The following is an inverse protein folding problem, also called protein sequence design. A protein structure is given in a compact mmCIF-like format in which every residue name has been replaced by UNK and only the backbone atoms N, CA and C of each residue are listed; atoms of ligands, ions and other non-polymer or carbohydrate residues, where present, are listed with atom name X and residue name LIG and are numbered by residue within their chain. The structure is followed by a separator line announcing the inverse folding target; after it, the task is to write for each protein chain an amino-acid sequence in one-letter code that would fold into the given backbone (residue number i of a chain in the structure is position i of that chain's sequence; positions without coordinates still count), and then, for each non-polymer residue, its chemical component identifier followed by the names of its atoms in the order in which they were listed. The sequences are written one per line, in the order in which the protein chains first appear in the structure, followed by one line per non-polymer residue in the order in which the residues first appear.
data_IF_359651606651
#
_entry.id   IF_359651606651
#
_cell.length_a   1.000
_cell.length_b   1.000
_cell.length_c   1.000
_cell.angle_alpha   90.00
_cell.angle_beta   90.00
_cell.angle_gamma   90.00
#
_symmetry.space_group_name_H-M   'P 1'
#
loop_
_entity.id
_entity.type
_entity.pdbx_description
1 polymer ?
#
# COMPACT_ATOMS: atom_id res chain seq x y z
N UNK A 1 -25.56 30.22 13.69
CA UNK A 1 -24.50 30.04 14.25
C UNK A 1 -23.88 29.16 13.01
N UNK A 2 -24.94 27.95 12.56
CA UNK A 2 -24.77 27.40 11.28
C UNK A 2 -24.35 28.10 10.24
N UNK A 3 -25.08 28.90 9.74
CA UNK A 3 -24.40 29.53 8.40
C UNK A 3 -23.08 30.63 8.93
N UNK A 4 -23.05 31.54 9.79
CA UNK A 4 -21.72 31.59 10.05
C UNK A 4 -20.81 30.96 10.07
N UNK A 5 -20.77 29.95 10.82
CA UNK A 5 -19.58 28.38 10.36
C UNK A 5 -19.43 28.06 9.01
N UNK A 6 -20.45 28.31 7.94
CA UNK A 6 -20.42 27.92 6.75
C UNK A 6 -19.98 29.09 6.31
N UNK A 7 -20.27 30.03 6.51
CA UNK A 7 -19.92 31.14 5.94
C UNK A 7 -18.00 31.38 5.89
N UNK A 8 -17.52 31.48 7.07
CA UNK A 8 -16.23 31.06 7.66
C UNK A 8 -15.35 30.07 6.92
N UNK A 9 -15.85 29.12 6.72
CA UNK A 9 -15.67 27.86 6.12
C UNK A 9 -15.46 27.96 4.52
N UNK A 10 -16.14 28.62 3.84
CA UNK A 10 -16.32 29.06 2.74
C UNK A 10 -14.91 30.48 1.99
N UNK A 11 -15.18 31.12 3.23
CA UNK A 11 -13.90 32.16 3.05
C UNK A 11 -12.76 31.43 3.31
N UNK A 12 -12.30 30.38 4.29
CA UNK A 12 -11.02 30.01 4.29
C UNK A 12 -10.40 28.76 3.15
N UNK A 13 -11.36 28.28 3.01
CA UNK A 13 -11.60 27.57 1.44
C UNK A 13 -10.82 28.32 0.18
N UNK A 14 -11.84 29.28 -0.01
CA UNK A 14 -11.24 29.95 -1.16
C UNK A 14 -10.03 30.33 -0.72
N UNK A 15 -9.38 30.90 0.43
CA UNK A 15 -8.68 31.34 0.63
C UNK A 15 -7.45 30.75 0.45
N UNK A 16 -7.52 29.19 1.18
CA UNK A 16 -6.27 28.26 0.48
C UNK A 16 -6.38 27.75 -0.98
N UNK A 17 -7.25 27.80 -1.25
CA UNK A 17 -7.37 27.71 -3.15
C UNK A 17 -6.96 28.40 -3.51
N UNK A 18 -7.20 29.96 -3.32
CA UNK A 18 -6.14 30.83 -4.32
C UNK A 18 -4.85 30.49 -4.05
N UNK A 19 -4.12 30.56 -2.46
CA UNK A 19 -2.95 29.91 -2.20
C UNK A 19 -2.70 29.24 -2.92
N UNK A 20 -2.79 27.85 -3.09
CA UNK A 20 -2.77 26.66 -3.68
C UNK A 20 -2.05 27.01 -5.09
N UNK A 21 -3.26 27.96 -5.90
CA UNK A 21 -3.51 27.78 -7.07
C UNK A 21 -1.96 28.79 -7.62
N UNK A 22 -1.58 30.23 -6.34
CA UNK A 22 -0.51 30.90 -7.24
C UNK A 22 0.81 30.44 -6.76
N UNK A 23 0.89 29.43 -5.38
CA UNK A 23 2.03 28.48 -5.29
C UNK A 23 2.12 27.86 -6.68
N UNK A 24 1.07 27.06 -7.06
CA UNK A 24 1.26 25.94 -7.77
C UNK A 24 1.66 26.66 -9.31
N UNK A 25 1.56 28.07 -9.24
CA UNK A 25 1.87 28.28 -10.69
C UNK A 25 3.60 29.04 -10.70
N UNK A 26 3.62 28.87 -9.34
CA UNK A 26 5.16 29.09 -9.37
C UNK A 26 6.07 27.73 -9.29
N UNK A 27 6.07 26.64 -9.59
CA UNK A 27 6.28 24.93 -9.73
C UNK A 27 7.26 25.29 -10.71
N UNK A 28 7.86 26.15 -11.48
CA UNK A 28 8.85 26.40 -12.35
C UNK A 28 10.43 27.43 -11.76
N UNK A 29 9.69 27.97 -10.64
CA UNK A 29 10.70 29.37 -10.26
C UNK A 29 11.82 28.19 -9.30
N UNK A 30 12.91 29.37 -8.92
CA UNK A 30 14.12 28.27 -8.30
C UNK A 30 13.24 28.31 -6.55
N UNK A 31 13.59 27.99 -5.77
CA UNK A 31 13.16 27.81 -4.55
C UNK A 31 11.77 26.96 -4.00
N UNK A 32 11.16 26.83 -5.40
CA UNK A 32 9.91 25.92 -4.86
C UNK A 32 9.69 24.61 -4.59
N UNK A 33 8.96 24.30 -3.54
CA UNK A 33 8.94 23.40 -2.52
C UNK A 33 7.96 22.36 -3.05
N UNK A 34 7.54 21.20 -3.08
CA UNK A 34 6.65 20.05 -3.12
C UNK A 34 6.31 19.83 -1.43
N UNK A 35 6.79 19.84 -0.94
CA UNK A 35 6.52 19.54 0.68
C UNK A 35 5.96 20.80 1.30
N UNK A 36 6.21 21.90 0.88
CA UNK A 36 5.52 23.26 1.41
C UNK A 36 4.13 23.28 0.52
N UNK A 37 4.30 23.48 -1.11
CA UNK A 37 3.21 23.07 -1.54
C UNK A 37 2.02 21.95 -1.05
N UNK A 38 2.59 20.68 -0.94
CA UNK A 38 1.39 19.62 -0.06
C UNK A 38 0.96 20.12 0.93
N UNK A 39 1.44 20.58 2.21
CA UNK A 39 0.96 21.26 3.40
C UNK A 39 -0.38 21.77 3.03
N UNK A 40 0.03 23.18 2.04
CA UNK A 40 -1.09 24.04 2.16
C UNK A 40 -1.65 22.84 1.61
N UNK A 41 -2.12 22.43 0.57
CA UNK A 41 -3.10 21.47 -0.35
C UNK A 41 -3.86 20.32 0.34
N UNK A 42 -3.08 19.92 1.31
CA UNK A 42 -3.69 19.03 2.44
C UNK A 42 -4.66 19.35 3.54
N UNK A 43 -4.15 21.06 3.52
CA UNK A 43 -5.25 21.57 4.49
C UNK A 43 -6.47 21.95 3.88
N UNK A 44 -6.89 22.08 2.61
CA UNK A 44 -8.00 21.71 1.73
C UNK A 44 -8.27 20.60 2.09
N UNK A 45 -8.00 19.39 1.63
CA UNK A 45 -8.44 17.89 1.96
C UNK A 45 -8.89 18.01 3.28
N UNK A 46 -8.09 18.31 4.67
CA UNK A 46 -8.66 18.33 5.79
C UNK A 46 -9.95 19.08 6.43
N UNK A 47 -9.68 20.19 5.51
CA UNK A 47 -11.10 21.16 5.97
C UNK A 47 -12.23 20.70 4.89
N UNK A 48 -12.21 20.01 4.06
CA UNK A 48 -13.46 19.11 3.55
C UNK A 48 -13.60 17.87 3.72
N UNK A 49 -12.57 16.90 4.87
CA UNK A 49 -12.43 15.92 5.45
C UNK A 49 -13.54 16.94 7.09
N UNK A 50 -13.25 17.53 7.48
CA UNK A 50 -14.06 18.04 8.54
C UNK A 50 -15.51 18.34 8.36
N UNK A 51 -15.77 18.59 7.20
CA UNK A 51 -16.60 19.12 6.47
C UNK A 51 -17.77 18.00 6.36
N UNK A 52 -17.13 16.98 6.46
CA UNK A 52 -17.40 15.28 5.93
C UNK A 52 -17.84 15.37 4.59
N UNK A 53 -17.39 16.30 3.61
CA UNK A 53 -17.38 16.18 2.25
C UNK A 53 -16.00 15.16 1.77
N UNK A 54 -16.26 14.13 1.88
CA UNK A 54 -15.04 13.42 1.47
C UNK A 54 -15.02 12.95 0.12
N UNK A 55 -15.74 13.08 -1.02
CA UNK A 55 -15.70 13.12 -2.07
C UNK A 55 -14.50 14.12 -2.74
N UNK A 56 -14.94 15.48 -1.98
CA UNK A 56 -13.80 16.58 -2.30
C UNK A 56 -12.41 16.64 -1.51
N UNK A 57 -12.63 15.75 -0.07
CA UNK A 57 -11.29 15.73 0.08
C UNK A 57 -10.50 14.55 -0.35
N UNK A 58 -11.36 13.63 -1.02
CA UNK A 58 -10.45 12.66 -1.88
C UNK A 58 -9.68 13.26 -3.31
N UNK A 59 -10.85 14.12 -3.68
CA UNK A 59 -10.31 14.79 -5.40
C UNK A 59 -8.40 15.56 -4.86
N UNK A 60 -8.89 16.06 -3.69
CA UNK A 60 -7.22 16.75 -3.45
C UNK A 60 -6.09 15.90 -3.27
N UNK A 61 -6.36 14.83 -2.58
CA UNK A 61 -5.52 13.41 -2.51
C UNK A 61 -4.95 13.29 -3.86
N UNK A 62 -6.02 12.75 -4.34
CA UNK A 62 -5.52 12.63 -5.92
C UNK A 62 -5.03 13.16 -7.02
N UNK A 63 -4.95 14.47 -6.83
CA UNK A 63 -4.78 15.85 -7.08
C UNK A 63 -3.08 15.54 -6.73
N UNK A 64 -2.92 15.26 -4.97
CA UNK A 64 -1.61 15.84 -4.79
C UNK A 64 -0.91 14.45 -5.04
N UNK A 65 -1.51 13.48 -5.51
CA UNK A 65 -0.37 11.92 -6.12
C UNK A 65 -0.02 12.70 -7.20
N UNK A 66 -1.14 12.67 -8.41
CA UNK A 66 -0.97 13.25 -9.40
C UNK A 66 0.25 14.65 -9.43
N UNK A 67 0.24 15.25 -8.99
CA UNK A 67 1.33 16.44 -8.87
C UNK A 67 2.70 15.72 -8.45
N UNK A 68 2.72 14.93 -7.20
CA UNK A 68 4.01 13.72 -6.78
C UNK A 68 4.44 13.31 -8.31
N UNK A 69 4.16 12.73 -9.14
CA UNK A 69 4.33 11.89 -9.33
C UNK A 69 5.04 12.97 -10.99
N UNK A 70 4.44 13.70 -11.43
CA UNK A 70 5.28 15.15 -12.38
C UNK A 70 5.98 15.45 -11.39
N UNK A 71 6.33 15.61 -10.62
CA UNK A 71 8.23 16.29 -9.81
C UNK A 71 8.44 15.46 -9.68
N UNK A 72 8.21 14.20 -9.32
CA UNK A 72 9.40 12.58 -9.24
C UNK A 72 10.21 12.47 -10.80
N UNK A 73 9.31 12.32 -11.90
CA UNK A 73 9.58 12.67 -12.72
C UNK A 73 10.87 13.60 -13.34
N UNK A 74 10.18 14.69 -13.32
CA UNK A 74 11.06 16.33 -13.65
C UNK A 74 12.22 16.28 -12.90
N UNK A 75 12.11 15.88 -11.79
CA UNK A 75 13.38 16.69 -10.79
C UNK A 75 14.06 15.54 -9.66
N UNK A 76 14.27 14.71 -10.28
CA UNK A 76 14.75 12.85 -9.80
C UNK A 76 15.12 12.58 -8.45
N UNK A 77 14.35 13.00 -7.27
CA UNK A 77 14.64 12.84 -5.90
C UNK A 77 15.35 13.62 -5.43
N UNK A 78 15.93 15.42 -6.03
CA UNK A 78 16.21 16.35 -4.94
C UNK A 78 15.76 16.52 -3.82
N UNK A 79 14.59 16.54 -3.69
CA UNK A 79 13.71 16.92 -2.49
C UNK A 79 13.41 15.96 -1.42
N UNK A 80 13.15 14.42 -2.03
CA UNK A 80 12.96 13.74 -0.78
C UNK A 80 14.20 13.01 -0.34
N UNK A 81 15.26 13.50 -0.82
CA UNK A 81 16.91 12.81 -0.23
C UNK A 81 17.15 11.86 -0.48
N UNK A 82 16.10 10.47 -0.12
CA UNK A 82 16.42 9.34 0.13
C UNK A 82 14.90 8.60 -0.74
N UNK A 83 14.97 7.17 -0.70
CA UNK A 83 14.09 6.04 -0.52
C UNK A 83 12.81 5.95 0.17
N UNK A 84 13.68 5.36 1.44
CA UNK A 84 13.14 5.34 2.49
C UNK A 84 12.86 3.65 2.75
N UNK A 85 12.09 3.31 3.73
CA UNK A 85 11.62 1.86 3.79
C UNK A 85 13.02 1.36 4.81
N UNK A 86 13.33 2.06 5.68
CA UNK A 86 14.62 1.60 6.73
C UNK A 86 14.27 1.34 7.60
N UNK A 87 13.33 2.23 8.37
CA UNK A 87 12.95 1.90 9.72
C UNK A 87 12.37 0.71 10.29
N UNK A 88 12.46 0.36 11.73
CA UNK A 88 11.78 -0.90 12.01
C UNK A 88 10.18 -0.78 11.60
N UNK A 89 9.60 -1.76 11.28
CA UNK A 89 8.15 -1.84 10.89
C UNK A 89 7.79 -0.85 9.62
N UNK A 90 8.91 -0.67 8.82
CA UNK A 90 8.42 -0.69 7.42
C UNK A 90 7.85 -1.93 6.49
N UNK A 91 8.28 -2.60 6.77
CA UNK A 91 8.15 -3.84 5.88
C UNK A 91 6.41 -4.46 6.95
N UNK A 92 6.50 -4.23 7.76
CA UNK A 92 4.89 -5.01 8.46
C UNK A 92 3.87 -3.88 8.78
N UNK A 93 4.17 -2.78 8.62
CA UNK A 93 3.43 -1.83 9.56
C UNK A 93 1.76 -1.52 8.16
N UNK A 94 0.78 -1.09 8.99
CA UNK A 94 -0.42 -1.17 8.29
C UNK A 94 -0.37 0.33 7.55
N UNK A 95 -0.46 -0.44 6.05
CA UNK A 95 -0.32 0.60 5.27
C UNK A 95 -1.61 1.93 4.66
N UNK A 96 -2.80 1.63 6.03
CA UNK A 96 -3.66 2.25 6.18
C UNK A 96 -3.68 3.33 7.15
N UNK A 97 -2.60 3.22 8.16
CA UNK A 97 -3.03 3.85 9.21
C UNK A 97 -1.31 5.04 8.81
N UNK A 98 -2.41 6.11 8.83
CA UNK A 98 -1.63 7.38 8.13
C UNK A 98 -1.42 7.79 9.98
N UNK A 99 -1.17 7.32 10.66
CA UNK A 99 -1.08 7.89 12.09
C UNK A 99 0.41 7.37 12.23
N UNK A 100 1.12 6.18 11.41
CA UNK A 100 1.84 5.09 12.13
C UNK A 100 3.56 6.43 12.28
N UNK A 101 3.37 6.99 11.69
CA UNK A 101 4.32 7.92 11.74
C UNK A 101 3.91 9.81 12.01
N UNK A 102 4.99 10.37 12.31
CA UNK A 102 4.27 11.72 12.35
C UNK A 102 4.46 12.25 10.99
N UNK A 103 4.15 11.98 9.88
CA UNK A 103 4.35 12.28 8.92
C UNK A 103 4.11 13.57 8.15
N UNK A 104 3.14 14.63 9.16
CA UNK A 104 3.43 16.01 8.97
C UNK A 104 4.52 16.67 9.61
N UNK A 105 4.58 16.19 10.40
CA UNK A 105 6.11 16.79 11.15
C UNK A 105 7.30 16.33 10.00
N UNK A 106 6.97 15.54 9.43
CA UNK A 106 8.54 14.91 8.02
C UNK A 106 8.32 15.49 7.13
N UNK A 107 7.01 15.72 6.90
CA UNK A 107 7.20 16.60 5.13
C UNK A 107 7.22 18.32 5.43
N UNK A 108 6.49 18.58 6.59
CA UNK A 108 7.15 19.91 7.04
C UNK A 108 8.79 20.39 7.58
N UNK A 109 9.28 19.57 7.93
CA UNK A 109 10.76 19.87 7.62
C UNK A 109 11.25 18.67 6.57
N UNK A 110 10.57 18.87 5.29
CA UNK A 110 11.49 17.99 3.83
C UNK A 110 12.52 17.09 4.35
N UNK A 111 12.08 16.33 4.86
CA UNK A 111 12.91 15.16 5.69
C UNK A 111 12.37 13.29 5.42
N UNK A 112 11.02 13.72 4.81
CA UNK A 112 10.03 12.52 4.60
C UNK A 112 10.72 12.01 3.67
N UNK A 113 10.96 10.42 3.75
CA UNK A 113 11.10 9.68 2.52
C UNK A 113 10.72 9.50 1.57
N UNK A 114 11.10 9.41 -0.10
CA UNK A 114 9.50 8.92 -0.81
C UNK A 114 8.95 7.86 -0.42
N UNK A 115 8.90 6.62 -0.08
CA UNK A 115 8.29 5.18 0.69
C UNK A 115 7.49 6.26 1.84
N UNK A 116 7.66 6.97 2.88
CA UNK A 116 6.99 7.38 3.60
C UNK A 116 5.73 8.59 3.49
N UNK A 117 5.93 9.30 1.72
CA UNK A 117 5.33 9.99 1.87
C UNK A 117 4.15 9.17 0.77
N UNK A 118 4.70 8.21 -0.26
CA UNK A 118 3.68 7.31 -0.85
C UNK A 118 3.10 6.80 -0.18
N UNK A 119 3.25 5.82 1.16
CA UNK A 119 2.49 5.49 2.02
C UNK A 119 1.68 6.02 2.73
N UNK A 120 1.92 7.52 3.45
CA UNK A 120 1.30 8.37 3.87
C UNK A 120 -0.25 8.95 2.72
N UNK A 121 0.18 9.26 1.69
CA UNK A 121 -0.81 9.90 0.61
C UNK A 121 -1.54 8.73 0.22
N UNK A 122 -1.61 7.87 0.32
CA UNK A 122 -1.79 6.35 -0.16
C UNK A 122 -3.49 6.43 1.09
N UNK A 123 -2.42 6.20 2.46
CA UNK A 123 -3.46 5.73 3.93
C UNK A 123 -4.77 7.04 3.76
N UNK A 124 -3.89 8.02 3.25
CA UNK A 124 -5.22 8.97 3.35
C UNK A 124 -5.96 8.93 2.04
N UNK A 125 -6.13 8.64 0.91
CA UNK A 125 -6.72 8.58 -0.25
C UNK A 125 -7.76 7.06 0.73
N UNK A 126 -7.56 6.61 0.94
CA UNK A 126 -8.25 5.24 1.47
C UNK A 126 -8.96 5.54 2.64
N UNK A 127 -8.52 5.93 3.65
CA UNK A 127 -9.44 6.29 4.65
C UNK A 127 -10.53 7.41 3.98
N UNK A 128 -10.72 8.50 3.10
CA UNK A 128 -11.69 8.88 2.35
C UNK A 128 -12.29 8.07 1.47
N UNK A 129 -12.13 7.02 0.76
CA UNK A 129 -12.91 5.99 0.15
C UNK A 129 -13.66 5.07 1.05
N UNK A 130 -12.90 4.75 2.44
CA UNK A 130 -13.68 4.00 3.49
C UNK A 130 -14.66 4.84 4.26
N UNK A 131 -14.20 6.25 4.26
CA UNK A 131 -15.61 6.90 5.23
C UNK A 131 -16.82 7.13 3.89
N UNK A 132 -16.67 6.97 2.93
CA UNK A 132 -17.52 6.46 1.20
C UNK A 132 -17.75 5.51 1.37
N UNK A 133 -17.61 4.70 2.13
CA UNK A 133 -18.02 3.20 2.24
C UNK A 133 -17.37 2.30 0.84
N UNK A 134 -16.42 3.35 0.17
CA UNK A 134 -15.92 2.39 -1.61
C UNK A 134 -15.22 1.50 -1.12
N UNK A 135 -15.50 0.19 -0.27
CA UNK A 135 -14.77 -0.70 0.36
C UNK A 135 -14.11 -1.53 -1.38
N UNK A 136 -14.79 -1.82 -1.94
CA UNK A 136 -14.04 -2.13 -3.66
C UNK A 136 -12.98 -1.58 -4.35
N UNK A 137 -13.23 -0.01 -4.37
CA UNK A 137 -12.49 1.00 -4.80
C UNK A 137 -11.01 0.82 -3.75
N UNK A 138 -11.05 0.63 -2.50
CA UNK A 138 -9.61 0.95 -1.49
C UNK A 138 -9.11 -0.54 -1.79
N UNK A 139 -9.79 -1.52 -2.40
CA UNK A 139 -9.00 -2.93 -2.51
C UNK A 139 -8.48 -2.84 -3.64
N UNK A 140 -9.23 -2.30 -4.84
CA UNK A 140 -8.38 -2.34 -6.40
C UNK A 140 -7.18 -0.90 -6.65
N UNK A 141 -7.73 0.08 -5.94
CA UNK A 141 -6.56 0.93 -5.66
C UNK A 141 -5.07 0.75 -4.93
N UNK A 142 -6.23 -0.40 -4.15
CA UNK A 142 -4.22 -1.16 -3.07
C UNK A 142 -4.08 -1.91 -3.91
N UNK A 143 -4.39 -2.92 -4.55
CA UNK A 143 -3.84 -3.66 -5.73
C UNK A 143 -3.02 -3.31 -6.79
N UNK A 144 -3.00 -1.58 -7.35
CA UNK A 144 -2.40 -1.04 -8.12
C UNK A 144 -1.63 -0.31 -7.48
N UNK A 145 -1.64 0.28 -6.53
CA UNK A 145 -0.56 0.92 -5.43
C UNK A 145 0.39 -0.42 -5.43
N UNK A 146 0.09 -1.17 -4.81
CA UNK A 146 1.23 -2.06 -4.15
C UNK A 146 1.80 -2.58 -5.56
N UNK A 147 1.24 -3.01 -6.58
CA UNK A 147 1.50 -3.48 -7.80
C UNK A 147 2.68 -2.62 -8.64
N UNK A 148 2.71 -1.46 -8.86
CA UNK A 148 3.35 -0.27 -9.33
C UNK A 148 4.73 0.34 -8.15
N UNK A 149 4.24 -0.10 -6.50
CA UNK A 149 5.50 0.36 -5.67
C UNK A 149 6.67 -0.66 -5.72
N UNK A 150 6.26 -1.97 -5.90
CA UNK A 150 7.43 -3.05 -6.32
C UNK A 150 8.44 -2.96 -7.10
N UNK A 151 8.41 -2.16 -8.02
CA UNK A 151 9.68 -1.81 -8.73
C UNK A 151 10.90 -0.52 -8.42
N UNK A 152 9.94 0.23 -7.87
CA UNK A 152 10.82 1.56 -6.98
C UNK A 152 11.51 0.88 -5.47
N UNK A 153 10.64 -0.23 -4.87
CA UNK A 153 11.07 -0.66 -3.97
C UNK A 153 12.64 -1.62 -4.19
N UNK A 154 12.43 -2.20 -5.14
CA UNK A 154 13.30 -3.38 -5.84
C UNK A 154 14.77 -2.60 -6.43
N UNK A 155 14.49 -1.77 -6.70
CA UNK A 155 15.73 -0.78 -7.08
C UNK A 155 16.02 0.25 -5.79
N UNK A 156 15.88 -0.29 -4.65
CA UNK A 156 16.53 0.22 -3.59
C UNK A 156 16.62 -0.87 -2.67
N UNK A 157 16.90 -2.01 -2.94
CA UNK A 157 16.74 -3.33 -2.23
C UNK A 157 17.87 -3.72 -1.78
N UNK A 158 19.15 -2.97 -1.86
CA UNK A 158 20.59 -2.46 -1.43
C UNK A 158 20.43 -2.29 0.10
N UNK A 159 19.26 -1.54 0.25
CA UNK A 159 19.01 -0.81 1.55
C UNK A 159 18.23 -1.57 2.54
N UNK A 160 17.58 -2.23 2.06
CA UNK A 160 16.23 -3.04 2.78
C UNK A 160 17.01 -4.02 3.05
N UNK A 161 15.88 -4.55 4.68
CA UNK A 161 16.34 -5.97 4.86
C UNK A 161 16.36 -7.37 3.83
N UNK A 162 16.77 -8.56 4.11
CA UNK A 162 16.51 -9.57 3.13
C UNK A 162 14.85 -10.06 3.70
N UNK A 163 13.91 -10.25 2.19
CA UNK A 163 12.69 -10.25 2.22
C UNK A 163 11.75 -9.31 2.49
N UNK A 164 12.58 -7.87 2.05
CA UNK A 164 11.37 -6.84 2.82
C UNK A 164 10.60 -6.30 1.55
N UNK A 165 10.83 -6.61 0.21
CA UNK A 165 9.59 -6.27 -1.09
C UNK A 165 8.67 -7.53 0.04
N UNK A 166 8.88 -8.48 -0.32
CA UNK A 166 7.82 -9.34 0.23
C UNK A 166 7.38 -9.88 1.67
N UNK A 167 8.11 -9.61 2.22
CA UNK A 167 7.34 -9.01 3.89
C UNK A 167 6.15 -7.78 3.67
N UNK A 168 6.43 -6.86 3.14
CA UNK A 168 5.70 -5.24 2.36
C UNK A 168 4.65 -5.59 2.22
N UNK A 169 5.06 -6.62 0.65
CA UNK A 169 3.46 -6.63 0.03
C UNK A 169 2.56 -7.56 0.57
N UNK A 170 3.34 -8.56 1.40
CA UNK A 170 2.25 -9.18 2.27
C UNK A 170 1.90 -9.03 3.14
N UNK A 171 2.18 -7.89 4.00
CA UNK A 171 1.49 -7.19 4.97
C UNK A 171 0.83 -6.14 4.69
N UNK A 172 1.11 -5.52 3.75
CA UNK A 172 0.00 -4.18 2.78
C UNK A 172 -1.20 -4.68 2.44
N UNK A 173 -1.25 -6.09 1.74
CA UNK A 173 -2.42 -6.84 1.12
C UNK A 173 -3.16 -7.58 2.29
N UNK A 174 -2.75 -8.07 3.29
CA UNK A 174 -3.18 -8.26 4.63
C UNK A 174 -3.80 -7.42 5.36
N UNK A 175 -3.38 -5.94 5.69
CA UNK A 175 -3.71 -4.94 6.30
C UNK A 175 -5.49 -4.91 5.06
N UNK A 176 -5.46 -4.45 4.18
CA UNK A 176 -6.13 -3.89 3.32
C UNK A 176 -7.09 -5.09 3.08
N UNK A 177 -7.24 -6.42 3.39
CA UNK A 177 -7.93 -7.69 3.20
C UNK A 177 -9.02 -7.04 4.28
N UNK A 178 -7.76 -7.14 5.86
CA UNK A 178 -8.62 -7.29 7.01
C UNK A 178 -9.23 -5.80 7.24
N UNK A 179 -8.86 -4.68 6.92
CA UNK A 179 -9.96 -3.42 7.49
C UNK A 179 -11.21 -3.40 6.59
N UNK A 180 -10.85 -3.83 4.76
CA UNK A 180 -12.11 -3.77 4.32
C UNK A 180 -13.35 -5.03 4.49
N UNK A 181 -12.67 -6.15 5.08
CA UNK A 181 -13.76 -7.43 4.94
C UNK A 181 -15.06 -7.22 6.33
N UNK A 182 -14.65 -6.65 7.10
CA UNK A 182 -16.04 -5.88 8.39
C UNK A 182 -17.20 -5.12 7.67
N UNK A 183 -16.64 -3.94 6.74
CA UNK A 183 -17.52 -3.11 6.26
C UNK A 183 -18.16 -4.10 5.27
N UNK A 184 -17.01 -4.72 4.86
CA UNK A 184 -17.21 -5.35 3.01
C UNK A 184 -18.83 -6.10 3.60
N UNK A 185 -18.79 -7.30 4.46
CA UNK A 185 -19.86 -7.69 5.30
C UNK A 185 -21.09 -7.60 5.42
N UNK A 186 -20.73 -5.94 6.76
CA UNK A 186 -22.30 -5.01 6.49
C UNK A 186 -22.96 -4.45 5.53
N UNK A 187 -22.01 -4.02 4.08
CA UNK A 187 -22.65 -3.66 3.32
C UNK A 187 -23.31 -4.55 2.42
N UNK A 188 -22.89 -6.19 1.51
CA UNK A 188 -23.48 -7.04 1.54
C UNK A 188 -24.72 -7.38 2.21
N UNK A 189 -25.02 -7.02 3.46
CA UNK A 189 -26.35 -7.62 4.13
C UNK A 189 -27.47 -7.22 3.47
N UNK A 190 -26.86 -5.83 2.80
CA UNK A 190 -28.24 -4.77 2.77
C UNK A 190 -28.17 -4.86 0.67
N UNK A 191 -26.88 -4.79 -0.06
CA UNK A 191 -26.93 -5.25 -1.20
C UNK A 191 -26.14 -6.18 -1.57
N UNK A 192 -26.35 -7.45 -2.09
CA UNK A 192 -26.14 -8.42 -2.65
C UNK A 192 -25.26 -8.51 -3.77
N UNK A 193 -25.34 -6.86 -4.48
CA UNK A 193 -24.46 -7.37 -6.00
C UNK A 193 -23.11 -6.37 -5.24
N UNK A 194 -22.54 -6.84 -4.27
CA UNK A 194 -21.38 -6.30 -4.19
C UNK A 194 -20.43 -7.75 -3.71
N UNK A 195 -21.11 -8.55 -3.65
CA UNK A 195 -20.52 -9.96 -3.48
C UNK A 195 -19.70 -10.30 -4.58
N UNK A 196 -19.62 -10.39 -6.13
CA UNK A 196 -19.05 -10.74 -6.79
C UNK A 196 -18.39 -9.26 -7.20
N UNK A 197 -18.46 -8.14 -7.32
CA UNK A 197 -17.26 -7.85 -7.47
C UNK A 197 -16.21 -7.03 -6.28
N UNK A 198 -16.69 -7.66 -5.01
CA UNK A 198 -15.84 -7.41 -3.75
C UNK A 198 -14.53 -8.91 -3.80
N UNK A 199 -15.67 -9.69 -3.64
CA UNK A 199 -14.70 -10.95 -3.67
C UNK A 199 -13.63 -11.07 -5.06
N UNK A 200 -14.00 -10.65 -6.17
CA UNK A 200 -13.19 -10.30 -7.02
C UNK A 200 -11.67 -9.68 -6.93
N UNK A 201 -11.80 -8.22 -6.33
CA UNK A 201 -11.17 -7.59 -5.79
C UNK A 201 -10.04 -8.28 -4.29
N UNK A 202 -10.88 -8.46 -3.83
CA UNK A 202 -10.17 -9.37 -2.33
C UNK A 202 -9.46 -10.80 -2.43
N UNK A 203 -10.02 -11.78 -4.00
CA UNK A 203 -8.95 -12.62 -4.29
C UNK A 203 -7.66 -12.40 -5.11
N UNK A 204 -7.89 -11.18 -5.75
CA UNK A 204 -6.38 -10.81 -6.51
C UNK A 204 -5.44 -10.21 -5.25
N UNK A 205 -6.08 -9.38 -4.39
CA UNK A 205 -4.80 -9.13 -3.39
C UNK A 205 -4.29 -10.34 -2.77
N UNK A 206 -5.31 -11.36 -2.28
CA UNK A 206 -4.97 -12.57 -1.80
C UNK A 206 -4.04 -13.54 -2.45
N UNK A 207 -4.43 -13.36 -3.82
CA UNK A 207 -3.42 -14.26 -4.41
C UNK A 207 -1.80 -13.45 -4.35
N UNK A 208 -1.20 -11.96 -4.67
CA UNK A 208 -0.42 -11.32 -4.50
C UNK A 208 0.03 -11.30 -3.35
N UNK A 209 -0.47 -11.50 -2.41
CA UNK A 209 0.08 -11.92 -0.86
C UNK A 209 0.50 -13.30 -1.17
N UNK A 210 0.02 -14.34 -1.28
CA UNK A 210 0.22 -15.96 -1.44
C UNK A 210 1.53 -15.63 -2.34
N UNK A 211 1.77 -15.40 -3.48
CA UNK A 211 2.80 -15.05 -4.27
C UNK A 211 4.24 -14.57 -3.36
N UNK A 212 3.70 -13.70 -2.57
CA UNK A 212 4.91 -13.45 -1.62
C UNK A 212 5.67 -14.75 -0.95
N UNK A 213 4.63 -15.78 -0.05
CA UNK A 213 4.81 -17.04 0.06
C UNK A 213 5.57 -17.74 -0.49
N UNK A 214 4.90 -18.31 -1.87
CA UNK A 214 5.59 -18.95 -2.42
C UNK A 214 7.31 -18.56 -3.33
N UNK A 215 7.70 -17.35 -3.04
CA UNK A 215 9.06 -16.76 -3.14
C UNK A 215 9.49 -17.03 -1.74
N UNK A 216 9.41 -16.97 -0.47
CA UNK A 216 9.58 -17.16 0.75
C UNK A 216 9.96 -18.58 1.00
N UNK A 217 9.03 -19.00 0.55
CA UNK A 217 9.18 -20.72 1.01
C UNK A 217 10.31 -21.45 -0.01
N UNK A 218 10.42 -21.06 -1.29
CA UNK A 218 11.73 -21.77 -2.28
C UNK A 218 12.60 -20.90 -1.33
N UNK A 219 12.56 -19.68 -0.95
CA UNK A 219 14.10 -19.47 -0.36
C UNK A 219 14.51 -20.47 0.63
N UNK A 220 13.49 -20.68 1.65
CA UNK A 220 13.65 -20.82 2.99
C UNK A 220 13.88 -22.89 2.74
N UNK A 221 13.28 -23.25 1.89
CA UNK A 221 13.61 -24.68 1.43
C UNK A 221 12.40 -25.31 1.63
N UNK A 222 10.97 -24.32 2.15
CA UNK A 222 9.75 -24.90 2.20
C UNK A 222 9.09 -25.18 1.19
N UNK A 223 9.16 -25.42 -0.02
CA UNK A 223 8.77 -25.24 -1.12
C UNK A 223 9.94 -25.43 -2.37
N UNK A 224 9.39 -26.22 -3.03
CA UNK A 224 10.44 -26.73 -4.21
C UNK A 224 10.89 -25.84 -5.40
N UNK A 225 11.76 -26.12 -5.47
CA UNK A 225 12.25 -24.93 -7.24
C UNK A 225 11.73 -25.71 -8.45
N UNK A 226 10.78 -25.71 -8.34
CA UNK A 226 10.09 -26.20 -9.50
C UNK A 226 8.83 -25.75 -10.09
N UNK A 227 8.63 -25.61 -11.20
CA UNK A 227 7.30 -25.21 -11.51
C UNK A 227 6.20 -25.91 -10.93
N UNK A 228 4.83 -25.07 -10.04
CA UNK A 228 4.63 -23.90 -10.60
C UNK A 228 4.85 -22.43 -9.53
N UNK A 229 5.98 -23.27 -8.22
CA UNK A 229 6.69 -21.95 -7.15
C UNK A 229 7.50 -21.07 -7.51
N UNK A 230 8.51 -21.83 -8.76
CA UNK A 230 9.75 -21.35 -8.96
C UNK A 230 8.95 -20.01 -10.12
N UNK A 231 8.20 -20.23 -10.62
CA UNK A 231 7.36 -18.90 -11.56
C UNK A 231 7.84 -17.31 -11.66
N UNK A 232 7.87 -17.18 -9.84
CA UNK A 232 7.66 -16.05 -9.54
C UNK A 232 9.02 -15.38 -8.57
N UNK A 233 10.08 -16.43 -8.79
CA UNK A 233 10.98 -16.35 -8.64
C UNK A 233 11.86 -14.81 -9.17
N UNK A 234 12.60 -14.21 -8.79
CA UNK A 234 13.46 -13.39 -9.21
C UNK A 234 14.92 -13.70 -9.81
N UNK A 235 14.64 -13.92 -11.46
CA UNK A 235 16.05 -14.03 -11.66
C UNK A 235 17.62 -13.66 -11.64
N UNK A 236 17.44 -12.91 -10.95
CA UNK A 236 18.68 -11.75 -10.43
C UNK A 236 18.96 -11.74 -9.01
N UNK A 237 18.87 -13.11 -8.75
CA UNK A 237 19.51 -13.53 -7.11
C UNK A 237 21.29 -13.88 -7.45
N UNK A 238 21.59 -12.71 -7.90
CA UNK A 238 23.50 -13.13 -7.66
C UNK A 238 23.38 -12.86 -6.49
N UNK A 239 24.27 -13.80 -5.76
CA UNK A 239 24.61 -14.14 -4.24
C UNK A 239 25.48 -13.04 -3.91
N UNK A 240 24.98 -12.31 -3.66
CA UNK A 240 25.53 -10.77 -2.62
C UNK A 240 26.37 -12.05 -1.76
N UNK A 241 27.84 -11.45 -1.73
CA UNK A 241 29.10 -12.55 -0.42
C UNK A 241 28.28 -11.38 0.77
N UNK A 242 27.80 -12.02 1.88
CA UNK A 242 27.38 -11.21 3.31
C UNK A 242 28.65 -10.74 3.58
N UNK A 243 28.57 -9.36 3.70
CA UNK A 243 29.65 -8.31 4.62
C UNK A 243 29.68 -8.72 5.92
N UNK A 244 30.76 -9.62 6.84
CA UNK A 244 30.19 -9.95 8.17
C UNK A 244 29.98 -9.05 9.18
N UNK A 245 30.46 -7.68 8.65
CA UNK A 245 30.60 -6.26 9.72
C UNK A 245 29.29 -5.85 9.76
N UNK A 246 28.19 -6.51 8.79
CA UNK A 246 27.09 -5.55 9.03
C UNK A 246 25.84 -5.70 9.94
N UNK A 247 25.12 -5.39 11.16
CA UNK A 247 24.14 -6.16 11.59
C UNK A 247 22.86 -6.04 10.51
N UNK A 248 22.75 -7.48 10.68
CA UNK A 248 21.58 -7.97 8.98
C UNK A 248 20.08 -7.60 10.21
N UNK A 249 19.59 -6.08 9.25
CA UNK A 249 18.79 -6.21 9.36
C UNK A 249 17.36 -6.79 9.13
N UNK A 250 16.53 -7.46 9.67
CA UNK A 250 15.59 -8.59 9.54
C UNK A 250 14.11 -7.78 9.07
N UNK A 251 13.43 -8.44 8.75
CA UNK A 251 12.04 -7.74 8.49
C UNK A 251 11.54 -8.43 9.95
N UNK A 252 10.67 -7.18 10.23
CA UNK A 252 9.27 -7.20 11.33
C UNK A 252 8.08 -8.11 11.68
N UNK A 253 7.63 -8.71 10.31
CA UNK A 253 6.64 -8.97 10.31
C UNK A 253 6.37 -10.62 11.23
N UNK A 254 6.34 -10.62 12.12
CA UNK A 254 6.00 -12.06 12.80
C UNK A 254 5.92 -13.58 11.98
N UNK A 255 4.37 -13.27 11.58
CA UNK A 255 3.93 -14.35 10.69
C UNK A 255 4.85 -14.96 9.70
N UNK A 256 5.44 -14.19 8.79
CA UNK A 256 6.41 -14.39 7.89
C UNK A 256 7.83 -15.08 8.74
N UNK A 257 8.22 -15.10 10.14
CA UNK A 257 9.25 -14.89 10.83
C UNK A 257 9.43 -16.48 11.22
N UNK A 258 7.80 -16.79 11.55
CA UNK A 258 7.56 -17.73 12.09
C UNK A 258 7.31 -19.11 10.74
N UNK A 259 7.04 -18.53 10.16
CA UNK A 259 6.66 -19.35 9.00
C UNK A 259 8.28 -19.51 8.15
N UNK A 260 9.43 -18.56 8.39
CA UNK A 260 10.66 -18.86 7.60
C UNK A 260 11.30 -20.11 8.72
N UNK A 261 10.88 -19.96 9.80
CA UNK A 261 11.49 -20.75 10.86
C UNK A 261 11.10 -22.06 11.21
N UNK A 262 9.68 -22.33 10.73
CA UNK A 262 8.92 -23.87 11.02
C UNK A 262 8.03 -23.78 9.61
N UNK A 263 8.33 -24.94 8.99
CA UNK A 263 7.33 -25.76 7.89
C UNK A 263 5.98 -25.57 7.75
N UNK A 264 5.78 -26.11 9.54
CA UNK A 264 4.07 -26.52 10.02
C UNK A 264 3.91 -24.70 9.81
N UNK A 265 4.27 -23.97 10.71
CA UNK A 265 3.75 -22.21 10.80
C UNK A 265 3.71 -21.60 8.68
N UNK A 266 4.84 -22.27 8.20
CA UNK A 266 4.80 -21.74 7.13
C UNK A 266 3.28 -22.62 6.26
N UNK A 267 3.15 -23.53 6.16
CA UNK A 267 2.48 -24.87 5.79
C UNK A 267 0.67 -24.61 5.93
N UNK A 268 0.21 -23.90 7.29
CA UNK A 268 -0.85 -23.34 7.51
C UNK A 268 -0.93 -21.76 7.31
N UNK A 269 0.26 -21.37 7.10
CA UNK A 269 -0.10 -19.75 6.51
C UNK A 269 -0.63 -19.71 5.28
N UNK A 270 0.75 -20.53 4.47
CA UNK A 270 -0.15 -21.09 2.86
C UNK A 270 -1.27 -21.83 2.76
N UNK A 271 -1.39 -22.26 3.10
CA UNK A 271 -2.75 -23.30 3.00
C UNK A 271 -4.19 -22.27 3.38
N UNK A 272 -3.99 -21.70 4.64
CA UNK A 272 -4.87 -20.68 5.06
C UNK A 272 -4.93 -19.71 3.95
N UNK A 273 -4.22 -18.98 3.76
CA UNK A 273 -4.23 -17.53 2.30
C UNK A 273 -4.83 -18.41 1.22
N UNK A 274 -4.30 -19.20 0.43
CA UNK A 274 -4.49 -19.86 -0.28
C UNK A 274 -5.65 -20.89 -0.40
N UNK A 275 -6.77 -21.08 0.66
CA UNK A 275 -8.02 -21.40 0.85
C UNK A 275 -8.91 -20.18 0.90
N UNK A 276 -8.28 -19.04 1.09
CA UNK A 276 -9.25 -17.69 1.07
C UNK A 276 -9.06 -17.10 -0.08
N UNK A 277 -8.27 -17.23 -0.66
CA UNK A 277 -8.24 -16.61 -2.27
C UNK A 277 -9.02 -17.26 -3.18
N UNK A 278 -9.21 -18.93 -3.27
CA UNK A 278 -9.74 -19.85 -3.93
C UNK A 278 -11.44 -19.64 -3.40
N UNK A 279 -11.70 -19.31 -2.04
CA UNK A 279 -12.88 -18.69 -1.83
C UNK A 279 -13.65 -17.71 -2.49
N UNK A 280 -12.77 -16.54 -2.33
CA UNK A 280 -12.93 -15.52 -3.31
C UNK A 280 -13.23 -15.56 -4.63
N UNK A 281 -12.09 -16.22 -5.66
CA UNK A 281 -12.29 -16.50 -6.54
C UNK A 281 -13.91 -17.41 -6.97
N UNK A 282 -13.85 -18.11 -6.17
CA UNK A 282 -15.55 -18.96 -6.66
C UNK A 282 -16.64 -17.97 -6.50
N UNK A 283 -16.76 -16.96 -5.28
CA UNK A 283 -17.67 -16.52 -5.08
C UNK A 283 -17.82 -15.02 -6.12
N UNK A 284 -16.36 -14.87 -6.63
CA UNK A 284 -16.34 -14.32 -8.22
C UNK A 284 -16.51 -14.83 -9.78
N UNK A 285 -16.92 -15.98 -9.49
CA UNK A 285 -17.37 -16.87 -10.86
C UNK A 285 -16.09 -16.90 -11.58
N UNK A 286 -15.10 -16.61 -11.03
CA UNK A 286 -13.54 -17.17 -11.50
C UNK A 286 -12.85 -18.59 -11.47
N UNK A 287 -13.47 -19.21 -11.53
CA UNK A 287 -13.07 -20.84 -11.22
C UNK A 287 -12.03 -21.23 -11.90
N UNK A 288 -11.56 -20.78 -13.26
CA UNK A 288 -10.51 -21.15 -13.72
C UNK A 288 -9.17 -20.60 -12.51
N UNK A 289 -9.33 -19.46 -12.13
CA UNK A 289 -7.91 -19.16 -11.08
C UNK A 289 -7.94 -19.51 -10.00
N UNK A 290 -9.26 -19.92 -9.55
CA UNK A 290 -9.36 -21.25 -8.10
C UNK A 290 -9.24 -22.51 -8.73
N UNK A 291 -9.17 -23.02 -9.95
CA UNK A 291 -8.37 -24.17 -10.18
C UNK A 291 -7.04 -24.04 -10.12
N UNK A 292 -6.31 -23.06 -10.75
CA UNK A 292 -5.09 -22.47 -10.68
C UNK A 292 -4.28 -22.89 -9.46
N UNK A 293 -4.92 -22.42 -8.64
CA UNK A 293 -4.23 -21.92 -6.88
C UNK A 293 -4.92 -24.01 -6.46
N UNK A 294 -5.85 -24.40 -6.78
CA UNK A 294 -6.03 -25.83 -6.63
C UNK A 294 -4.66 -26.95 -7.13
N UNK A 295 -4.60 -26.41 -8.11
CA UNK A 295 -3.11 -27.08 -8.90
C UNK A 295 -1.82 -26.69 -8.10
N UNK A 296 -1.64 -25.34 -8.20
CA UNK A 296 0.04 -25.14 -7.30
C UNK A 296 -0.41 -26.21 -5.40
N UNK A 297 -1.27 -25.90 -4.71
CA UNK A 297 -1.24 -26.74 -3.75
C UNK A 297 -1.59 -28.38 -3.97
N UNK A 298 -2.03 -28.78 -4.83
CA UNK A 298 -1.91 -30.43 -5.34
C UNK A 298 0.10 -31.15 -5.74
N UNK A 299 0.32 -29.79 -6.63
CA UNK A 299 1.56 -30.21 -6.23
C UNK A 299 2.67 -29.95 -5.11
N UNK A 300 1.99 -29.94 -4.00
CA UNK A 300 2.87 -29.50 -2.83
C UNK A 300 3.03 -31.53 -2.49
N UNK A 301 2.18 -32.65 -2.87
CA UNK A 301 2.01 -34.14 -2.62
C UNK A 301 2.92 -34.41 -3.71
#
# INVERSE_FOLDING_TARGET
MKECILSSFDLQVLQIQEDTRRLDMQRHMPGWNYCTFFILKEGLAQAFEIMTLYEDALIQYDELEASFFQVLRDKALAWFGHFGGTDVGDDSGNILDFKRKNYRDLITKNIISVFDFRSYLFARQCRMLLKLQRVIEVTARAQLFITNFIPSIRENEEHLPENFVESWVFSACMNVVNECEPLSSQLIVNNTDLVVPYNAVKADLLLTARRQLDKIGVKCGHLPMTDPFSIYMNRTEATKTPNPDEPKKSITNVKLLEAIESIEAFDKTYMGLSTRAIKSYDASFRSRAALNVHGDIAALK
#
